data_IF_755426684526
#
_entry.id   IF_755426684526
#
_cell.length_a   1.000
_cell.length_b   1.000
_cell.length_c   1.000
_cell.angle_alpha   90.00
_cell.angle_beta   90.00
_cell.angle_gamma   90.00
#
_symmetry.space_group_name_H-M   'P 1'
#
loop_
_entity.id
_entity.type
_entity.pdbx_description
1 polymer ?
#
# COMPACT_ATOMS: atom_id res chain seq x y z
N UNK A 1 8.22 -20.08 -0.60
CA UNK A 1 7.77 -19.41 0.60
C UNK A 1 6.79 -20.32 1.21
N UNK A 2 6.04 -21.26 1.09
CA UNK A 2 5.27 -22.36 1.53
C UNK A 2 6.26 -23.41 1.53
N UNK A 3 6.97 -23.89 0.86
CA UNK A 3 8.58 -25.06 0.85
C UNK A 3 9.29 -24.55 1.85
N UNK A 4 9.28 -23.48 2.37
CA UNK A 4 10.21 -22.95 3.42
C UNK A 4 9.59 -22.65 4.88
N UNK A 5 8.29 -21.75 5.00
CA UNK A 5 7.68 -21.75 6.35
C UNK A 5 6.55 -22.31 6.11
N UNK A 6 5.90 -23.43 5.44
CA UNK A 6 4.79 -23.91 5.44
C UNK A 6 3.18 -22.82 5.16
N UNK A 7 2.28 -24.37 4.47
CA UNK A 7 1.33 -23.08 3.96
C UNK A 7 0.44 -21.99 5.09
N UNK A 8 -0.31 -23.27 6.08
CA UNK A 8 -0.59 -22.71 7.12
C UNK A 8 -0.10 -21.09 7.78
N UNK A 9 1.43 -20.86 7.56
CA UNK A 9 1.96 -19.48 8.00
C UNK A 9 1.93 -18.55 6.82
N UNK A 10 2.04 -19.08 5.48
CA UNK A 10 2.17 -18.59 4.24
C UNK A 10 0.80 -17.81 4.28
N UNK A 11 -0.54 -18.82 4.45
CA UNK A 11 -2.01 -17.93 4.23
C UNK A 11 -2.09 -16.91 5.45
N UNK A 12 -1.59 -17.38 6.61
CA UNK A 12 -1.55 -15.76 8.04
C UNK A 12 -0.86 -14.51 7.05
N UNK A 13 0.64 -14.61 6.11
CA UNK A 13 0.75 -13.44 5.93
C UNK A 13 -0.08 -13.17 4.95
N UNK A 14 -0.78 -13.55 3.55
CA UNK A 14 -1.44 -13.42 2.40
C UNK A 14 -2.90 -12.66 3.16
N UNK A 15 -3.38 -13.05 4.40
CA UNK A 15 -4.69 -12.77 4.72
C UNK A 15 -4.77 -11.64 6.13
N UNK A 16 -3.51 -11.39 7.13
CA UNK A 16 -3.36 -10.82 8.14
C UNK A 16 -3.51 -9.36 7.64
N UNK A 17 -4.24 -8.25 8.50
CA UNK A 17 -3.71 -7.05 8.06
C UNK A 17 -2.10 -6.23 8.73
N UNK A 18 -1.99 -6.74 9.64
CA UNK A 18 -0.81 -6.44 10.29
C UNK A 18 0.66 -7.60 11.15
N UNK A 19 0.70 -8.42 10.25
CA UNK A 19 1.43 -9.23 10.45
C UNK A 19 2.65 -9.50 9.23
N UNK A 20 3.30 -8.88 9.57
CA UNK A 20 4.71 -9.03 8.77
C UNK A 20 5.21 -10.46 7.99
N UNK A 21 5.54 -10.83 7.05
CA UNK A 21 6.58 -11.77 6.28
C UNK A 21 7.82 -11.12 6.93
N UNK A 22 8.79 -12.41 7.12
CA UNK A 22 10.09 -12.16 7.41
C UNK A 22 10.94 -11.47 6.96
N UNK A 23 11.54 -10.38 7.38
CA UNK A 23 12.49 -9.05 6.98
C UNK A 23 13.74 -9.92 5.63
N UNK A 24 13.59 -8.96 5.19
CA UNK A 24 14.88 -8.90 3.99
C UNK A 24 16.17 -9.14 4.43
N UNK A 25 17.00 -10.41 4.47
CA UNK A 25 18.24 -10.19 5.22
C UNK A 25 19.43 -9.90 4.20
N UNK A 26 20.36 -9.13 4.46
CA UNK A 26 21.35 -8.35 3.81
C UNK A 26 22.25 -9.46 2.84
N UNK A 27 22.17 -10.62 3.78
CA UNK A 27 22.44 -12.22 2.75
C UNK A 27 20.99 -12.83 1.37
N UNK A 28 20.59 -11.76 1.12
CA UNK A 28 19.20 -12.59 0.27
C UNK A 28 19.95 -11.90 -1.31
N UNK A 29 19.58 -12.45 -2.34
CA UNK A 29 20.40 -12.71 -3.51
C UNK A 29 19.69 -10.97 -3.91
N UNK A 30 18.73 -10.65 -3.58
CA UNK A 30 17.88 -9.59 -4.27
C UNK A 30 17.63 -7.96 -3.28
N UNK A 31 18.82 -8.68 -2.05
CA UNK A 31 18.89 -7.19 -1.20
C UNK A 31 19.32 -6.22 -1.86
N UNK A 32 20.63 -6.61 -2.41
CA UNK A 32 21.58 -5.17 -2.41
C UNK A 32 20.53 -4.57 -4.28
N UNK A 33 20.04 -5.63 -4.54
CA UNK A 33 19.53 -4.20 -6.21
C UNK A 33 17.78 -3.74 -5.49
N UNK A 34 17.50 -4.17 -4.81
CA UNK A 34 16.07 -3.43 -3.80
C UNK A 34 16.82 -2.37 -2.98
N UNK A 35 17.84 -2.48 -2.39
CA UNK A 35 18.71 -1.61 -1.60
C UNK A 35 19.06 -0.22 -2.46
N UNK A 36 20.33 -0.71 -3.32
CA UNK A 36 20.76 0.51 -4.15
C UNK A 36 20.01 1.08 -5.20
N UNK A 37 18.54 0.95 -5.37
CA UNK A 37 17.88 0.91 -6.58
C UNK A 37 17.83 2.61 -6.44
N UNK A 38 18.64 3.28 -7.67
CA UNK A 38 18.96 4.67 -7.86
C UNK A 38 17.36 5.44 -7.22
N UNK A 39 16.35 5.29 -7.28
CA UNK A 39 14.64 5.25 -7.40
C UNK A 39 14.60 5.55 -5.81
N UNK A 40 15.33 5.00 -4.91
CA UNK A 40 14.67 4.97 -3.85
C UNK A 40 15.88 5.93 -2.64
N UNK A 41 17.09 6.42 -3.31
CA UNK A 41 17.82 7.68 -2.78
C UNK A 41 17.66 8.44 -1.57
N UNK A 42 16.44 8.87 -1.68
CA UNK A 42 16.15 9.90 -0.99
C UNK A 42 15.31 9.20 0.41
N UNK A 43 15.31 7.89 0.69
CA UNK A 43 14.57 6.98 1.67
C UNK A 43 15.92 7.07 2.50
N UNK A 44 15.42 7.57 3.83
CA UNK A 44 16.65 7.47 4.84
C UNK A 44 16.81 6.16 5.42
N UNK A 45 18.15 5.18 5.54
CA UNK A 45 17.89 3.78 5.89
C UNK A 45 16.99 3.47 6.69
N UNK A 46 16.73 4.57 8.11
CA UNK A 46 15.25 3.76 8.89
C UNK A 46 14.35 3.46 8.61
N UNK A 47 13.83 4.55 7.36
CA UNK A 47 12.63 4.02 6.54
C UNK A 47 12.32 3.59 5.66
N UNK A 48 13.48 2.83 5.39
CA UNK A 48 13.35 1.97 4.41
C UNK A 48 12.81 0.33 4.73
N UNK A 49 11.86 0.33 3.57
CA UNK A 49 11.00 -1.48 4.60
C UNK A 49 11.73 -2.63 3.82
N UNK A 50 12.29 -3.16 5.09
CA UNK A 50 12.73 -4.47 5.03
C UNK A 50 12.10 -5.56 4.73
N UNK A 51 10.38 -5.31 5.42
CA UNK A 51 9.08 -6.03 5.83
C UNK A 51 8.07 -5.01 5.70
N UNK A 52 6.99 -5.50 5.21
CA UNK A 52 5.63 -4.86 5.11
C UNK A 52 4.44 -6.18 5.03
N UNK A 53 3.55 -4.95 6.33
CA UNK A 53 2.04 -5.37 6.38
C UNK A 53 1.08 -4.96 5.48
N UNK A 54 0.14 -4.89 5.04
CA UNK A 54 -0.87 -4.24 4.36
C UNK A 54 -0.74 -3.21 5.53
N UNK A 55 -1.32 -2.92 6.51
CA UNK A 55 -1.39 -1.75 7.38
C UNK A 55 0.14 -0.63 7.57
N UNK A 56 1.65 -1.13 7.31
CA UNK A 56 2.65 -0.44 6.96
C UNK A 56 2.36 0.33 5.01
N UNK A 57 1.91 -0.73 4.91
CA UNK A 57 1.22 -0.56 2.71
C UNK A 57 0.50 0.98 3.26
N UNK A 58 -0.58 0.46 3.53
CA UNK A 58 -1.74 1.56 3.67
C UNK A 58 -1.53 2.50 4.28
N UNK A 59 -0.23 3.02 5.15
CA UNK A 59 -0.06 4.03 5.98
C UNK A 59 0.81 5.24 5.35
N UNK A 60 1.33 4.50 4.06
CA UNK A 60 2.45 5.18 3.10
C UNK A 60 1.66 5.39 1.58
N UNK A 61 0.74 4.97 1.92
CA UNK A 61 -0.25 5.09 0.47
C UNK A 61 -1.46 6.51 0.89
N UNK A 62 -1.70 6.44 2.16
CA UNK A 62 -2.81 7.24 2.73
C UNK A 62 -2.40 8.65 1.86
N UNK A 63 -1.28 9.50 2.52
CA UNK A 63 -0.84 10.36 1.93
C UNK A 63 -1.11 10.91 1.01
N UNK A 64 -0.56 9.88 -0.36
CA UNK A 64 -0.76 10.54 -1.56
C UNK A 64 -2.20 10.47 -2.00
N UNK A 65 -2.87 9.96 -1.05
CA UNK A 65 -4.73 9.88 -1.44
C UNK A 65 -5.30 11.11 -0.86
N UNK A 66 -4.56 11.68 0.51
CA UNK A 66 -5.21 12.66 0.89
C UNK A 66 -4.42 13.80 0.68
N UNK A 67 -3.30 14.16 -0.12
CA UNK A 67 -2.75 15.50 -0.60
C UNK A 67 -2.23 15.98 -2.35
N UNK A 68 -2.41 14.60 -2.81
CA UNK A 68 -2.68 14.60 -4.12
C UNK A 68 -4.24 13.74 -4.61
N UNK A 69 -4.09 12.35 -4.14
CA UNK A 69 -5.61 12.24 -5.05
C UNK A 69 -6.82 13.09 -4.59
N UNK A 70 -7.29 12.89 -3.51
CA UNK A 70 -8.63 13.49 -3.40
C UNK A 70 -9.10 15.48 -3.56
N UNK A 71 -7.95 16.07 -4.03
CA UNK A 71 -7.87 17.39 -3.98
C UNK A 71 -8.58 17.55 -5.64
N UNK A 72 -7.61 16.80 -6.26
CA UNK A 72 -7.96 16.32 -8.17
C UNK A 72 -9.56 15.79 -8.02
N UNK A 73 -9.96 14.56 -6.94
CA UNK A 73 -11.16 14.56 -7.60
C UNK A 73 -11.97 15.81 -7.19
N UNK A 74 -11.82 16.46 -6.10
CA UNK A 74 -12.61 17.13 -5.33
C UNK A 74 -12.76 18.96 -6.40
N UNK A 75 -11.94 18.89 -7.22
CA UNK A 75 -11.18 19.70 -8.62
C UNK A 75 -12.14 19.30 -9.99
N UNK A 76 -13.29 18.33 -9.88
CA UNK A 76 -13.91 17.84 -10.32
C UNK A 76 -13.19 17.42 -11.85
N UNK A 77 -11.91 16.63 -11.68
CA UNK A 77 -11.14 15.72 -12.53
C UNK A 77 -11.32 14.20 -12.28
N UNK A 78 -11.64 13.67 -13.73
CA UNK A 78 -11.91 12.15 -13.81
C UNK A 78 -10.50 11.57 -13.42
N UNK A 79 -9.90 10.84 -12.46
CA UNK A 79 -8.56 10.04 -11.73
C UNK A 79 -8.39 8.98 -12.01
N UNK A 80 -7.90 8.87 -12.84
CA UNK A 80 -7.54 7.02 -13.04
C UNK A 80 -6.14 6.15 -12.09
N UNK A 81 -6.31 5.88 -11.30
CA UNK A 81 -5.33 4.93 -10.62
C UNK A 81 -4.65 4.13 -11.24
N UNK A 82 -3.32 3.66 -11.43
CA UNK A 82 -2.50 2.52 -11.78
C UNK A 82 -1.58 2.26 -10.77
N UNK A 83 -1.95 1.16 -10.21
CA UNK A 83 -1.09 0.71 -9.29
C UNK A 83 -1.25 -0.77 -8.44
N UNK A 84 -0.62 -1.76 -7.60
CA UNK A 84 -0.54 -2.71 -7.50
C UNK A 84 -1.70 -3.20 -6.88
N UNK A 85 -2.13 -4.07 -6.42
CA UNK A 85 -2.94 -4.97 -5.79
C UNK A 85 -2.92 -5.11 -3.79
N UNK A 86 -1.88 -4.77 -3.77
CA UNK A 86 -1.74 -4.40 -1.91
C UNK A 86 -2.22 -2.76 -1.33
N UNK A 87 -1.34 -2.03 -2.92
CA UNK A 87 -1.61 -0.70 -2.58
C UNK A 87 -3.15 -0.64 -2.69
N UNK A 88 -3.58 -0.74 -3.60
CA UNK A 88 -5.26 -0.50 -4.03
C UNK A 88 -5.81 -1.09 -2.89
N UNK A 89 -5.35 -2.49 -2.51
CA UNK A 89 -6.50 -2.68 -0.95
C UNK A 89 -6.23 -2.05 -0.02
N UNK A 90 -4.85 -1.76 0.35
CA UNK A 90 -4.69 -0.56 1.70
C UNK A 90 -5.61 0.49 1.34
N UNK A 91 -5.48 1.34 0.15
CA UNK A 91 -6.17 2.13 0.05
C UNK A 91 -7.46 2.54 0.12
N UNK A 92 -8.17 1.41 -0.83
CA UNK A 92 -9.84 1.13 -0.52
C UNK A 92 -10.42 0.63 0.82
N UNK A 93 -9.38 0.09 1.53
CA UNK A 93 -10.06 -0.21 3.12
C UNK A 93 -9.54 1.05 3.84
N UNK A 94 -9.20 2.17 3.69
CA UNK A 94 -9.41 3.79 4.31
C UNK A 94 -10.34 4.15 3.75
N UNK A 95 -10.65 4.34 2.27
CA UNK A 95 -11.58 5.19 1.99
C UNK A 95 -12.51 4.49 2.73
N UNK A 96 -13.29 3.34 2.56
CA UNK A 96 -14.27 2.82 3.04
C UNK A 96 -14.60 3.09 4.94
N UNK A 97 -13.15 3.18 5.21
CA UNK A 97 -13.21 3.43 6.99
C UNK A 97 -13.49 5.09 7.36
N UNK A 98 -13.70 5.46 6.23
CA UNK A 98 -13.93 7.21 6.34
C UNK A 98 -15.27 7.70 5.80
N UNK A 99 -15.44 8.79 6.54
CA UNK A 99 -16.84 9.34 6.16
C UNK A 99 -16.65 9.83 4.27
N UNK A 100 -15.23 9.82 3.62
CA UNK A 100 -15.24 10.34 2.77
C UNK A 100 -15.96 9.51 1.45
N UNK A 101 -16.05 8.45 1.79
CA UNK A 101 -16.50 7.01 0.94
C UNK A 101 -17.99 7.31 0.91
N UNK A 102 -18.85 8.14 2.22
CA UNK A 102 -20.31 8.48 1.84
C UNK A 102 -20.19 9.61 0.53
N UNK A 103 -19.23 10.67 0.97
CA UNK A 103 -18.96 11.85 0.06
C UNK A 103 -18.75 11.45 -1.72
N UNK A 104 -17.96 10.20 -1.67
CA UNK A 104 -18.02 9.41 -3.06
C UNK A 104 -19.14 8.99 -3.82
N UNK A 105 -19.72 8.28 -3.07
CA UNK A 105 -21.40 8.01 -2.83
C UNK A 105 -21.89 8.44 -3.74
N UNK A 106 -22.39 9.61 -3.15
CA UNK A 106 -22.64 10.83 -3.19
C UNK A 106 -22.51 12.18 -4.93
N UNK A 107 -21.37 12.16 -5.31
CA UNK A 107 -20.84 12.49 -5.96
C UNK A 107 -20.50 11.54 -7.16
N UNK A 108 -20.78 10.27 -6.86
CA UNK A 108 -21.10 9.68 -8.33
C UNK A 108 -22.48 9.28 -8.48
N UNK A 109 -23.28 9.51 -7.63
CA UNK A 109 -25.08 9.30 -7.48
C UNK A 109 -25.21 10.62 -8.30
N UNK A 110 -24.65 11.63 -7.97
CA UNK A 110 -25.00 13.28 -8.83
C UNK A 110 -25.14 13.16 -10.29
N UNK A 111 -23.78 12.13 -10.93
CA UNK A 111 -23.84 12.27 -12.49
C UNK A 111 -24.74 11.47 -13.01
N UNK A 112 -25.34 10.61 -12.69
CA UNK A 112 -26.33 9.77 -13.20
C UNK A 112 -27.59 10.88 -13.34
#
# INVERSE_FOLDING_TARGET
MADIYGEPQVQVWRRSFNVPPPAIEPNNPYYGAIRNNPKFRHIAEKDFPLTETLETTMQRVVPEWTDTIIPEVRAGKKVLVVAHGTSLRGLVKHIQGTMEFKLLEELLCLNQ
#
